data_IF_810662218497
#
_entry.id   IF_810662218497
#
_cell.length_a   1.000
_cell.length_b   1.000
_cell.length_c   1.000
_cell.angle_alpha   90.00
_cell.angle_beta   90.00
_cell.angle_gamma   90.00
#
_symmetry.space_group_name_H-M   'P 1'
#
loop_
_entity.id
_entity.type
_entity.pdbx_description
1 polymer ?
#
# COMPACT_ATOMS: atom_id res chain seq x y z
N UNK A 1 -22.79 -22.83 -1.13
CA UNK A 1 -22.31 -21.54 -0.36
C UNK A 1 -22.79 -22.06 1.16
N UNK A 2 -22.10 -22.68 2.42
CA UNK A 2 -22.46 -22.55 3.41
C UNK A 2 -23.11 -21.56 4.11
N UNK A 3 -24.09 -21.70 4.32
CA UNK A 3 -25.28 -20.63 5.55
C UNK A 3 -23.74 -20.23 6.17
N UNK A 4 -24.31 -18.94 6.68
CA UNK A 4 -23.58 -18.46 7.92
C UNK A 4 -24.46 -18.31 8.96
N UNK A 5 -24.64 -18.88 9.94
CA UNK A 5 -25.55 -19.05 11.12
C UNK A 5 -24.80 -18.37 12.73
N UNK A 6 -25.64 -17.71 13.46
CA UNK A 6 -24.90 -17.39 14.54
C UNK A 6 -26.35 -16.97 15.55
N UNK A 7 -26.23 -17.16 16.87
CA UNK A 7 -27.27 -17.08 18.32
C UNK A 7 -28.08 -15.52 17.46
N UNK A 8 -29.67 -15.47 17.40
CA UNK A 8 -30.06 -14.16 17.75
C UNK A 8 -30.67 -14.06 18.59
N UNK A 9 -30.21 -13.09 19.79
CA UNK A 9 -30.67 -12.63 20.65
C UNK A 9 -32.43 -12.34 20.69
N UNK A 10 -32.78 -11.91 20.14
CA UNK A 10 -34.43 -11.79 19.67
C UNK A 10 -35.04 -13.05 19.45
N UNK A 11 -34.62 -13.75 18.66
CA UNK A 11 -35.20 -15.22 18.11
C UNK A 11 -34.63 -16.39 19.37
N UNK A 12 -33.36 -16.33 20.59
CA UNK A 12 -33.00 -17.02 20.82
C UNK A 12 -32.84 -18.48 20.44
N UNK A 13 -32.11 -18.61 19.30
CA UNK A 13 -31.76 -19.71 18.54
C UNK A 13 -30.86 -19.23 17.46
N UNK A 14 -29.94 -20.19 17.21
CA UNK A 14 -29.11 -20.16 16.08
C UNK A 14 -29.85 -19.92 14.74
N UNK A 15 -29.36 -18.48 13.98
CA UNK A 15 -30.06 -18.59 12.78
C UNK A 15 -29.45 -18.25 11.69
N UNK A 16 -29.79 -17.97 10.39
CA UNK A 16 -28.89 -17.70 9.32
C UNK A 16 -28.41 -15.93 9.86
N UNK A 17 -27.83 -15.42 8.91
CA UNK A 17 -27.70 -13.99 8.75
C UNK A 17 -27.03 -13.45 7.75
N UNK A 18 -27.58 -12.15 7.37
CA UNK A 18 -26.87 -11.46 6.12
C UNK A 18 -26.42 -10.19 6.49
N UNK A 19 -25.35 -10.26 5.88
CA UNK A 19 -24.20 -8.64 6.45
C UNK A 19 -24.68 -7.89 4.98
N UNK A 20 -24.76 -6.57 5.77
CA UNK A 20 -24.70 -5.11 4.73
C UNK A 20 -24.29 -4.25 5.79
N UNK A 21 -23.79 -3.13 4.51
CA UNK A 21 -23.04 -1.96 5.01
C UNK A 21 -24.30 -0.62 5.13
N UNK A 22 -23.66 -0.21 6.65
CA UNK A 22 -24.84 0.62 7.13
C UNK A 22 -24.17 2.07 6.89
N UNK A 23 -24.76 3.16 7.00
CA UNK A 23 -24.05 4.00 8.06
C UNK A 23 -23.79 4.47 8.98
N UNK A 24 -23.40 4.96 9.82
CA UNK A 24 -23.44 5.85 10.77
C UNK A 24 -22.71 6.66 11.46
N UNK A 25 -23.08 8.06 12.37
CA UNK A 25 -22.46 8.70 12.33
C UNK A 25 -21.72 9.42 13.51
N UNK A 26 -20.49 9.98 13.59
CA UNK A 26 -19.63 9.75 15.31
C UNK A 26 -18.90 11.08 15.39
N UNK A 27 -18.91 11.68 16.28
CA UNK A 27 -18.14 12.82 16.40
C UNK A 27 -16.92 12.74 17.53
N UNK A 28 -15.54 12.97 16.49
CA UNK A 28 -14.34 12.96 16.81
C UNK A 28 -13.74 14.05 16.90
N UNK A 29 -13.57 14.88 18.15
CA UNK A 29 -12.30 15.64 18.54
C UNK A 29 -13.58 16.88 18.04
N UNK A 30 -14.70 17.26 18.10
CA UNK A 30 -15.53 18.01 17.98
C UNK A 30 -16.48 17.70 16.45
N UNK A 31 -15.69 17.19 15.44
CA UNK A 31 -16.52 17.39 13.88
C UNK A 31 -17.10 15.74 13.94
N UNK A 32 -17.96 15.99 13.14
CA UNK A 32 -18.78 15.03 12.91
C UNK A 32 -18.22 14.54 11.58
N UNK A 33 -18.08 12.85 11.58
CA UNK A 33 -18.03 12.31 10.73
C UNK A 33 -19.19 10.81 10.39
N UNK A 34 -19.86 10.58 8.82
CA UNK A 34 -20.14 9.85 8.74
C UNK A 34 -19.50 8.05 7.95
N UNK A 35 -19.54 7.23 9.09
CA UNK A 35 -18.66 5.76 8.83
C UNK A 35 -19.61 4.97 8.19
N UNK A 36 -19.22 4.24 6.99
CA UNK A 36 -19.97 2.82 6.28
C UNK A 36 -19.30 1.87 6.95
N UNK A 37 -20.04 1.21 8.41
CA UNK A 37 -19.48 -0.04 8.32
C UNK A 37 -20.54 -1.26 7.89
N UNK A 38 -19.94 -2.86 8.83
CA UNK A 38 -20.46 -3.78 8.19
C UNK A 38 -21.29 -4.10 9.37
N UNK A 39 -22.83 -4.05 9.23
CA UNK A 39 -24.11 -5.23 10.14
C UNK A 39 -24.02 -6.44 9.50
N UNK A 40 -24.35 -7.34 10.67
CA UNK A 40 -25.32 -8.04 10.59
C UNK A 40 -26.72 -8.13 10.63
N UNK A 41 -27.40 -9.09 9.98
CA UNK A 41 -28.93 -8.77 10.07
C UNK A 41 -29.61 -10.17 10.61
N UNK A 42 -30.00 -10.60 11.06
CA UNK A 42 -31.11 -12.22 11.15
C UNK A 42 -32.27 -12.30 10.03
N UNK A 43 -31.94 -13.27 9.35
CA UNK A 43 -32.70 -13.31 8.62
C UNK A 43 -34.38 -13.87 8.56
N UNK A 44 -34.23 -14.02 9.78
CA UNK A 44 -35.92 -14.27 10.50
C UNK A 44 -36.55 -12.82 11.06
N UNK A 45 -36.16 -12.24 11.87
CA UNK A 45 -36.67 -11.62 12.80
C UNK A 45 -36.39 -9.96 12.25
N UNK A 46 -34.81 -9.70 11.29
CA UNK A 46 -34.65 -8.53 10.98
C UNK A 46 -33.38 -8.04 11.92
N UNK A 47 -33.62 -8.11 13.13
CA UNK A 47 -32.83 -7.59 14.36
C UNK A 47 -31.54 -7.61 13.82
N UNK A 48 -30.67 -7.08 14.50
CA UNK A 48 -28.52 -6.47 14.41
C UNK A 48 -28.75 -7.82 14.92
N UNK A 49 -27.62 -8.27 14.56
CA UNK A 49 -26.79 -9.59 15.86
C UNK A 49 -25.39 -9.52 16.04
N UNK A 50 -24.97 -9.41 16.86
CA UNK A 50 -23.32 -9.42 17.64
C UNK A 50 -23.02 -10.74 17.15
N UNK A 51 -21.88 -10.54 15.81
CA UNK A 51 -21.16 -11.43 15.37
C UNK A 51 -19.41 -11.35 15.72
N UNK A 52 -18.78 -12.27 15.97
CA UNK A 52 -17.47 -12.74 16.88
C UNK A 52 -16.75 -11.77 15.64
N UNK A 53 -15.96 -11.13 15.94
CA UNK A 53 -14.87 -10.35 15.05
C UNK A 53 -15.09 -9.29 14.09
N UNK A 54 -16.16 -9.06 14.28
CA UNK A 54 -17.45 -8.01 13.43
C UNK A 54 -16.92 -6.96 13.79
N UNK A 55 -17.41 -6.73 14.76
CA UNK A 55 -16.71 -4.80 15.65
C UNK A 55 -15.25 -4.86 15.52
N UNK A 56 -14.46 -5.52 15.60
CA UNK A 56 -12.63 -5.70 15.54
C UNK A 56 -12.93 -5.20 13.56
N UNK A 57 -13.16 -5.75 13.26
CA UNK A 57 -13.55 -5.64 11.46
C UNK A 57 -13.67 -4.05 11.22
N UNK A 58 -14.81 -3.52 11.75
CA UNK A 58 -15.35 -2.04 11.61
C UNK A 58 -14.69 -1.24 12.37
N UNK A 59 -14.20 -1.26 13.32
CA UNK A 59 -12.78 -0.33 13.85
C UNK A 59 -11.65 -0.21 13.30
N UNK A 60 -11.47 -1.16 12.61
CA UNK A 60 -10.25 -0.67 11.56
C UNK A 60 -10.58 -0.06 9.77
N UNK A 61 -11.73 -0.18 9.62
CA UNK A 61 -12.85 0.41 8.39
C UNK A 61 -13.03 1.53 8.85
N UNK A 62 -13.49 1.91 9.85
CA UNK A 62 -13.61 3.36 10.64
C UNK A 62 -12.26 3.77 10.67
N UNK A 63 -11.05 3.51 10.96
CA UNK A 63 -9.86 3.89 11.31
C UNK A 63 -9.44 4.36 9.99
N UNK A 64 -9.47 3.39 8.92
CA UNK A 64 -9.15 4.07 7.70
C UNK A 64 -9.79 5.18 6.53
N UNK A 65 -11.19 5.36 7.07
CA UNK A 65 -12.20 6.12 6.40
C UNK A 65 -11.71 7.53 7.34
N UNK A 66 -11.65 7.45 8.59
CA UNK A 66 -11.12 8.33 9.03
C UNK A 66 -9.87 9.62 8.66
N UNK A 67 -8.87 8.19 9.08
CA UNK A 67 -7.31 8.76 8.12
C UNK A 67 -7.35 9.13 6.56
N UNK A 68 -8.75 8.68 6.06
CA UNK A 68 -8.74 8.81 4.49
C UNK A 68 -9.45 10.66 4.82
N UNK A 69 -10.35 11.04 5.55
CA UNK A 69 -10.96 11.79 5.89
C UNK A 69 -10.43 13.03 6.26
N UNK A 70 -9.46 12.78 7.16
CA UNK A 70 -8.36 13.91 7.35
C UNK A 70 -6.69 13.73 6.89
N UNK A 71 -7.19 13.19 5.64
CA UNK A 71 -5.78 12.96 5.13
C UNK A 71 -4.33 12.78 5.64
N UNK A 72 -4.88 11.77 6.58
CA UNK A 72 -3.79 11.49 7.86
C UNK A 72 -3.15 9.88 6.67
N UNK A 73 -1.54 9.57 6.89
CA UNK A 73 -1.41 8.81 6.16
C UNK A 73 -1.97 7.11 6.94
N UNK A 74 -2.10 6.17 6.05
CA UNK A 74 -2.55 4.78 6.33
C UNK A 74 -1.52 4.18 6.98
N UNK A 75 -2.19 3.02 7.88
CA UNK A 75 -1.02 1.82 8.54
C UNK A 75 0.08 1.22 7.08
N UNK A 76 -0.79 0.38 5.90
CA UNK A 76 -0.92 0.29 4.87
C UNK A 76 0.78 0.90 3.97
N UNK A 77 0.45 2.63 4.22
CA UNK A 77 1.25 3.76 3.78
C UNK A 77 2.68 3.28 4.39
N UNK A 78 2.65 3.44 5.71
CA UNK A 78 3.89 3.47 6.36
C UNK A 78 4.52 1.76 6.06
N UNK A 79 3.77 0.61 5.87
CA UNK A 79 4.08 -0.46 5.33
C UNK A 79 5.12 -0.39 4.33
N UNK A 80 4.38 0.61 3.26
CA UNK A 80 4.55 0.65 1.69
C UNK A 80 5.97 1.24 1.54
N UNK A 81 6.08 2.38 3.01
CA UNK A 81 7.33 3.34 3.56
C UNK A 81 8.52 2.27 4.04
N UNK A 82 8.29 1.65 4.69
CA UNK A 82 8.93 0.80 5.31
C UNK A 82 9.72 -0.30 4.10
N UNK A 83 8.66 -0.70 3.26
CA UNK A 83 8.97 -1.60 1.98
C UNK A 83 9.91 -0.93 0.96
N UNK A 84 9.80 0.04 0.58
CA UNK A 84 9.80 1.15 -0.32
C UNK A 84 11.42 1.52 -0.57
N UNK A 85 12.11 1.36 1.15
CA UNK A 85 13.08 2.29 1.67
C UNK A 85 14.13 0.82 2.02
N UNK A 86 13.64 -0.43 2.35
CA UNK A 86 14.14 -1.24 3.28
C UNK A 86 14.60 -1.09 4.10
N UNK A 87 13.64 -0.69 5.00
CA UNK A 87 13.83 0.28 6.15
C UNK A 87 13.41 -0.57 7.23
N UNK A 88 13.51 -0.76 8.54
CA UNK A 88 12.80 -1.60 9.94
C UNK A 88 12.26 -0.19 10.16
N UNK A 89 11.45 -0.22 11.71
CA UNK A 89 10.45 0.19 12.24
C UNK A 89 10.99 1.47 12.81
N UNK A 90 12.03 0.96 13.86
CA UNK A 90 13.24 1.90 14.64
C UNK A 90 14.15 2.81 13.60
N UNK A 91 15.08 2.18 12.68
CA UNK A 91 15.77 2.86 11.85
C UNK A 91 14.70 3.77 11.09
N UNK A 92 13.46 3.51 10.74
CA UNK A 92 12.32 4.55 10.10
C UNK A 92 12.52 5.77 10.58
N UNK A 93 11.72 5.26 11.93
CA UNK A 93 11.50 6.57 13.09
C UNK A 93 12.68 7.44 13.35
N UNK A 94 13.70 7.16 13.72
CA UNK A 94 14.56 7.51 13.67
C UNK A 94 15.11 8.69 12.63
N UNK A 95 14.78 7.81 11.37
CA UNK A 95 15.35 8.45 9.88
C UNK A 95 14.35 9.67 9.61
N UNK A 96 12.97 10.01 10.08
CA UNK A 96 11.78 11.11 9.98
C UNK A 96 12.31 12.07 11.13
N UNK A 97 13.44 11.76 11.87
CA UNK A 97 13.20 12.73 13.31
C UNK A 97 12.20 12.21 14.06
N UNK A 98 11.25 11.12 14.28
CA UNK A 98 10.69 10.78 15.34
C UNK A 98 11.81 10.45 16.69
N UNK A 99 10.62 9.56 17.32
CA UNK A 99 11.49 9.07 18.53
C UNK A 99 11.44 7.30 18.21
N UNK A 100 12.24 6.48 18.42
CA UNK A 100 12.10 5.27 18.27
C UNK A 100 11.45 4.56 17.64
N UNK A 101 10.46 4.52 18.67
CA UNK A 101 8.86 3.44 19.19
C UNK A 101 7.65 4.27 18.01
N UNK A 102 8.37 5.36 17.48
CA UNK A 102 6.90 6.06 17.21
C UNK A 102 6.24 5.23 15.71
N UNK A 103 6.90 4.76 14.81
CA UNK A 103 6.42 3.79 14.01
C UNK A 103 5.88 2.69 14.30
N UNK A 104 6.53 1.56 15.46
CA UNK A 104 5.78 1.00 16.02
C UNK A 104 4.56 1.09 16.81
N UNK A 105 3.95 2.18 17.45
CA UNK A 105 3.00 2.49 17.75
C UNK A 105 1.55 3.13 16.76
N UNK A 106 2.30 3.73 15.48
CA UNK A 106 1.58 3.95 14.21
C UNK A 106 0.99 2.37 13.72
N UNK A 107 1.61 1.30 13.87
CA UNK A 107 1.50 -0.01 13.06
C UNK A 107 0.66 -1.05 14.09
N UNK A 108 0.84 -0.53 15.32
CA UNK A 108 -0.15 -0.85 16.30
C UNK A 108 -1.51 -0.15 16.33
N UNK A 109 -1.99 0.93 15.69
CA UNK A 109 -3.00 1.51 15.14
C UNK A 109 -3.28 2.79 16.07
N UNK A 110 -2.23 3.67 16.31
CA UNK A 110 -2.02 5.12 16.75
C UNK A 110 -2.46 5.71 15.91
N UNK A 111 -3.41 7.04 15.50
CA UNK A 111 -3.49 8.08 14.43
C UNK A 111 -2.18 8.64 15.16
N UNK A 112 -0.87 9.34 13.84
CA UNK A 112 -0.33 9.99 13.85
C UNK A 112 -0.74 11.56 13.65
N UNK A 113 -0.28 12.35 14.36
CA UNK A 113 -0.56 14.21 14.42
C UNK A 113 -0.68 14.16 12.50
N UNK A 114 -0.90 15.26 12.47
CA UNK A 114 -0.95 15.78 10.97
C UNK A 114 0.44 16.09 10.42
N UNK A 115 1.17 17.04 11.06
CA UNK A 115 2.54 17.06 11.16
C UNK A 115 3.56 15.82 10.87
N UNK A 116 3.07 14.67 11.91
CA UNK A 116 3.86 13.60 11.23
C UNK A 116 3.45 12.85 10.08
N UNK A 117 2.55 12.84 10.07
CA UNK A 117 1.65 12.41 8.63
C UNK A 117 2.02 12.69 7.64
N UNK A 118 2.09 14.48 7.35
CA UNK A 118 3.09 15.11 6.51
C UNK A 118 4.27 14.73 6.07
N UNK A 119 4.91 14.32 6.84
CA UNK A 119 6.41 13.88 7.03
C UNK A 119 6.77 12.48 6.34
N UNK A 120 5.48 12.01 6.66
CA UNK A 120 5.59 10.31 5.93
C UNK A 120 5.26 10.13 4.57
N UNK A 121 3.61 10.98 4.54
CA UNK A 121 3.27 11.22 3.34
C UNK A 121 4.17 12.06 1.83
N UNK A 122 4.92 12.66 2.57
CA UNK A 122 6.51 13.36 1.60
C UNK A 122 7.43 12.48 1.53
N UNK A 123 7.35 11.83 2.57
CA UNK A 123 8.89 10.97 2.28
C UNK A 123 8.68 9.81 1.23
N UNK A 124 6.97 9.51 0.99
CA UNK A 124 6.49 8.27 0.05
C UNK A 124 6.73 8.80 -1.17
N UNK A 125 6.08 10.11 -1.63
CA UNK A 125 5.77 10.88 -2.57
C UNK A 125 7.21 11.03 -3.01
N UNK A 126 8.48 10.98 -2.41
CA UNK A 126 9.30 11.85 -2.13
C UNK A 126 10.75 10.92 -2.03
N UNK A 127 11.86 10.24 -3.33
CA UNK A 127 13.11 9.55 -2.71
C UNK A 127 14.13 10.84 -2.37
N UNK A 128 14.21 11.66 -3.00
CA UNK A 128 14.99 12.87 -2.63
C UNK A 128 15.22 13.67 -1.36
N UNK A 129 13.59 13.57 -0.90
CA UNK A 129 13.45 13.61 0.18
C UNK A 129 13.48 13.34 1.48
N UNK A 130 13.23 11.58 0.95
CA UNK A 130 13.80 10.25 2.03
C UNK A 130 15.38 10.60 2.01
N UNK A 131 16.44 10.89 1.25
CA UNK A 131 17.70 10.79 1.37
C UNK A 131 18.12 11.85 2.11
N UNK A 132 17.25 13.13 2.01
CA UNK A 132 17.90 14.17 2.73
C UNK A 132 17.77 14.38 4.19
N UNK A 133 16.55 13.54 4.33
CA UNK A 133 15.49 13.12 5.92
C UNK A 133 16.72 11.74 6.61
N UNK A 134 17.60 11.22 5.90
CA UNK A 134 18.10 10.08 6.30
C UNK A 134 19.70 10.38 6.28
N UNK A 135 20.06 11.37 5.63
CA UNK A 135 21.42 12.48 5.74
C UNK A 135 21.87 13.55 7.04
N UNK A 136 20.63 13.86 7.24
CA UNK A 136 20.00 15.09 8.76
C UNK A 136 19.75 14.14 9.96
N UNK A 137 19.65 12.78 9.68
CA UNK A 137 19.52 12.22 10.59
C UNK A 137 20.61 10.61 11.28
N UNK A 138 21.69 10.99 10.47
CA UNK A 138 22.69 9.95 9.80
C UNK A 138 23.47 9.02 11.59
N UNK A 139 23.80 9.95 11.68
CA UNK A 139 24.18 9.86 13.33
C UNK A 139 23.31 8.60 14.00
N UNK A 140 21.70 9.18 14.13
CA UNK A 140 20.56 7.96 15.23
C UNK A 140 20.47 6.96 14.81
N UNK A 141 20.73 6.71 12.73
CA UNK A 141 20.40 5.39 12.36
C UNK A 141 21.39 4.40 12.01
N UNK A 142 21.85 3.54 12.31
CA UNK A 142 22.72 2.22 12.60
C UNK A 142 23.38 2.38 10.46
N UNK A 143 24.55 2.26 10.98
CA UNK A 143 25.42 2.06 9.44
C UNK A 143 24.54 1.38 8.33
N UNK A 144 24.19 0.39 8.86
CA UNK A 144 23.70 -0.73 7.65
C UNK A 144 22.45 -0.28 7.37
N UNK A 145 21.25 -0.13 8.58
CA UNK A 145 19.86 0.66 7.68
C UNK A 145 20.18 1.67 6.84
N UNK A 146 21.18 2.67 7.44
CA UNK A 146 21.18 4.10 6.48
C UNK A 146 22.10 3.47 5.21
N UNK A 147 22.60 2.86 4.75
CA UNK A 147 23.07 2.08 3.67
C UNK A 147 22.13 1.88 3.01
N UNK A 148 21.16 0.86 3.31
CA UNK A 148 20.21 -0.22 2.70
C UNK A 148 19.37 1.03 2.57
N UNK A 149 18.59 1.85 2.91
CA UNK A 149 17.25 2.89 2.63
C UNK A 149 18.22 3.69 1.92
N UNK A 150 19.17 4.25 1.87
CA UNK A 150 19.84 5.46 0.98
C UNK A 150 20.24 4.65 -0.68
N UNK A 151 20.50 3.44 -0.42
CA UNK A 151 20.45 2.89 -1.67
C UNK A 151 18.93 2.38 -2.64
N UNK A 152 18.48 2.20 -1.66
CA UNK A 152 17.01 2.30 -2.21
C UNK A 152 16.09 3.19 -2.39
N UNK A 153 16.44 4.71 -1.89
CA UNK A 153 16.33 5.69 -2.60
C UNK A 153 16.97 6.54 -3.87
N UNK A 154 18.38 5.85 -3.97
CA UNK A 154 19.07 6.70 -4.80
C UNK A 154 18.09 5.57 -5.97
N UNK A 155 17.97 4.69 -5.81
CA UNK A 155 17.38 3.61 -7.14
C UNK A 155 16.33 4.22 -7.76
N UNK A 156 15.38 4.54 -6.42
CA UNK A 156 14.27 4.90 -7.02
C UNK A 156 14.09 6.29 -7.80
N UNK A 157 15.17 7.09 -7.58
CA UNK A 157 15.75 8.72 -7.65
C UNK A 157 15.82 8.61 -9.27
N UNK A 158 17.00 7.49 -9.08
CA UNK A 158 17.30 7.39 -10.68
C UNK A 158 16.15 6.46 -11.68
N UNK A 159 15.18 5.80 -11.33
CA UNK A 159 14.49 5.13 -11.93
C UNK A 159 13.30 6.17 -12.75
N UNK A 160 13.02 7.90 -11.98
CA UNK A 160 12.44 8.69 -12.45
C UNK A 160 12.94 9.16 -13.68
N UNK A 161 14.34 9.25 -13.31
CA UNK A 161 15.29 10.03 -14.17
C UNK A 161 15.42 9.12 -15.42
N UNK A 162 15.47 7.79 -15.53
CA UNK A 162 15.76 7.31 -16.70
C UNK A 162 14.39 6.41 -16.90
N UNK A 163 13.37 6.93 -16.82
CA UNK A 163 12.02 6.18 -17.39
C UNK A 163 11.14 7.29 -18.35
N UNK A 164 10.79 7.34 -19.02
CA UNK A 164 9.69 8.08 -20.00
C UNK A 164 8.33 8.34 -18.79
N UNK A 165 8.22 9.00 -18.88
CA UNK A 165 6.68 9.80 -17.64
C UNK A 165 5.70 9.11 -18.30
N UNK A 166 5.40 8.75 -19.92
CA UNK A 166 3.85 8.12 -20.01
C UNK A 166 4.57 6.73 -19.80
N UNK A 167 5.30 5.75 -19.73
CA UNK A 167 5.85 4.76 -19.36
C UNK A 167 5.49 4.15 -17.85
N UNK A 168 6.19 5.51 -17.07
CA UNK A 168 5.56 5.47 -15.43
C UNK A 168 4.64 5.56 -15.46
N UNK A 169 3.34 6.64 -15.95
CA UNK A 169 1.72 6.03 -16.05
C UNK A 169 1.46 5.28 -16.09
N UNK A 170 1.58 4.36 -17.67
CA UNK A 170 1.59 2.89 -17.47
C UNK A 170 1.53 1.52 -16.27
N UNK A 171 3.00 1.97 -15.77
CA UNK A 171 3.17 1.56 -14.60
C UNK A 171 2.09 1.44 -13.10
N UNK A 172 2.13 2.71 -13.14
CA UNK A 172 1.25 2.92 -12.21
C UNK A 172 -0.34 2.42 -12.52
N UNK A 173 -1.06 3.05 -13.72
CA UNK A 173 -2.36 1.85 -13.78
C UNK A 173 -2.42 0.56 -13.98
N UNK A 174 -1.16 -0.04 -14.24
CA UNK A 174 -0.73 -1.68 -14.28
C UNK A 174 -1.23 -1.97 -12.22
N UNK A 175 -0.61 -1.15 -11.97
CA UNK A 175 -0.27 -1.40 -10.20
C UNK A 175 -1.99 -0.84 -9.57
N UNK A 176 -2.75 0.11 -10.10
CA UNK A 176 -3.96 0.42 -9.80
C UNK A 176 -5.09 -0.65 -10.17
N UNK A 177 -4.51 -1.10 -11.31
CA UNK A 177 -5.45 -2.43 -11.51
C UNK A 177 -5.42 -3.57 -11.12
N UNK A 178 -4.02 -3.65 -11.20
CA UNK A 178 -3.86 -5.45 -10.35
C UNK A 178 -3.05 -4.82 -8.40
N UNK A 179 -3.81 -5.47 -7.88
CA UNK A 179 -2.80 -5.55 -6.66
C UNK A 179 -1.56 -6.12 -6.15
N UNK A 180 -1.22 -6.57 -6.91
CA UNK A 180 0.16 -7.97 -7.03
C UNK A 180 0.56 -8.04 -8.71
N UNK A 181 1.64 -7.69 -8.54
CA UNK A 181 2.59 -8.03 -10.36
C UNK A 181 4.18 -8.27 -10.28
N UNK A 182 4.11 -9.43 -10.30
CA UNK A 182 5.96 -9.93 -10.58
C UNK A 182 6.66 -9.23 -11.62
N UNK A 183 7.81 -8.87 -11.35
CA UNK A 183 8.54 -8.14 -12.34
C UNK A 183 8.54 -8.59 -13.73
N UNK A 184 8.10 -10.24 -13.61
CA UNK A 184 8.19 -10.56 -15.19
C UNK A 184 7.07 -10.51 -15.27
N UNK A 185 5.79 -10.24 -14.74
CA UNK A 185 4.48 -9.75 -15.39
C UNK A 185 4.51 -8.58 -15.55
N UNK A 186 4.94 -7.51 -14.99
CA UNK A 186 5.23 -6.65 -15.46
C UNK A 186 5.90 -6.17 -16.96
N UNK A 187 7.01 -6.75 -17.37
CA UNK A 187 7.87 -6.73 -18.70
C UNK A 187 6.99 -7.12 -19.44
N UNK A 188 5.74 -8.57 -19.50
CA UNK A 188 4.98 -8.94 -20.34
C UNK A 188 3.96 -8.28 -20.31
N UNK A 189 3.36 -7.34 -19.36
CA UNK A 189 1.84 -6.73 -19.53
C UNK A 189 2.16 -5.50 -20.72
N UNK A 190 3.67 -4.57 -20.40
CA UNK A 190 4.23 -3.37 -20.96
C UNK A 190 4.87 -3.45 -22.13
N UNK A 191 4.76 -4.70 -22.57
CA UNK A 191 4.61 -5.20 -24.12
C UNK A 191 3.56 -5.09 -24.67
N UNK A 192 2.97 -6.03 -24.42
CA UNK A 192 1.23 -6.31 -24.42
C UNK A 192 0.55 -4.76 -24.82
N UNK A 193 0.82 -4.00 -23.85
CA UNK A 193 0.06 -2.42 -24.39
C UNK A 193 0.76 -1.92 -24.97
N UNK A 194 2.54 -1.57 -24.90
CA UNK A 194 3.18 -0.93 -26.04
C UNK A 194 2.21 -1.64 -27.44
N UNK A 195 2.76 -2.81 -28.03
CA UNK A 195 2.22 -3.42 -28.84
C UNK A 195 0.71 -3.43 -29.21
N UNK A 196 -0.17 -3.70 -28.78
CA UNK A 196 -1.45 -3.17 -28.54
C UNK A 196 -1.83 -1.50 -29.14
N UNK A 197 -1.48 -0.67 -28.56
CA UNK A 197 -1.10 1.02 -28.88
C UNK A 197 -0.51 1.01 -30.20
N UNK A 198 0.29 0.52 -30.05
CA UNK A 198 0.72 1.12 -31.60
C UNK A 198 0.33 0.45 -32.93
N UNK A 199 -0.64 -1.24 -32.69
CA UNK A 199 -1.40 -1.79 -33.88
C UNK A 199 -2.51 -0.82 -33.78
N UNK A 200 -2.82 0.22 -32.47
CA UNK A 200 -4.39 0.59 -32.73
C UNK A 200 -4.25 2.14 -33.64
N UNK A 201 -3.04 3.01 -33.26
CA UNK A 201 -2.59 3.85 -33.30
C UNK A 201 -1.65 4.49 -34.29
N UNK A 202 -0.83 3.74 -34.69
CA UNK A 202 0.72 3.31 -35.52
C UNK A 202 1.60 4.46 -35.24
N UNK A 203 1.87 4.00 -33.44
CA UNK A 203 2.51 4.85 -32.98
C UNK A 203 2.90 4.18 -31.76
N UNK A 204 4.33 4.97 -31.11
CA UNK A 204 4.83 3.81 -29.60
C UNK A 204 3.55 4.57 -28.32
N UNK A 205 3.37 4.56 -27.44
CA UNK A 205 2.65 4.59 -26.17
C UNK A 205 3.70 5.23 -25.63
N UNK A 206 4.96 4.89 -25.24
CA UNK A 206 6.03 5.49 -24.89
C UNK A 206 7.27 5.35 -25.67
N UNK A 207 8.21 6.21 -25.40
CA UNK A 207 9.66 5.66 -26.04
C UNK A 207 10.80 5.26 -25.10
N UNK A 208 10.61 3.88 -24.92
CA UNK A 208 11.78 3.17 -23.94
C UNK A 208 11.97 1.79 -24.68
N UNK A 209 13.56 1.32 -25.06
CA UNK A 209 13.97 0.48 -25.54
C UNK A 209 13.77 -0.47 -24.88
N UNK A 210 13.28 -1.75 -25.78
CA UNK A 210 12.92 -3.43 -25.31
C UNK A 210 14.02 -4.28 -25.99
N UNK A 211 14.33 -4.82 -24.80
CA UNK A 211 15.24 -5.85 -24.90
C UNK A 211 14.60 -7.26 -25.34
N UNK A 212 15.29 -8.28 -26.20
CA UNK A 212 14.86 -9.69 -25.90
C UNK A 212 15.39 -10.90 -24.94
N UNK A 213 14.72 -10.75 -23.67
CA UNK A 213 15.51 -11.86 -23.13
C UNK A 213 15.36 -13.13 -22.86
N UNK A 214 16.18 -14.11 -22.30
CA UNK A 214 15.11 -15.88 -22.17
C UNK A 214 13.75 -15.79 -22.12
N UNK A 215 13.44 -15.21 -20.88
CA UNK A 215 12.08 -14.79 -20.67
C UNK A 215 10.94 -14.29 -21.25
N UNK A 216 11.43 -13.42 -22.46
CA UNK A 216 10.57 -12.57 -22.86
C UNK A 216 11.39 -11.10 -22.94
N UNK A 217 10.56 -10.09 -23.47
CA UNK A 217 11.01 -8.67 -23.89
C UNK A 217 10.89 -7.94 -22.08
N UNK A 218 12.17 -7.45 -22.49
CA UNK A 218 12.29 -6.68 -20.89
C UNK A 218 12.56 -4.71 -21.49
N UNK A 219 11.83 -4.12 -20.60
CA UNK A 219 12.68 -2.57 -20.73
C UNK A 219 13.55 -2.66 -19.24
N UNK A 220 14.25 -2.50 -20.09
CA UNK A 220 15.95 -2.60 -18.74
C UNK A 220 15.73 -1.20 -17.52
N UNK A 221 15.41 -0.60 -18.17
CA UNK A 221 15.46 1.00 -17.49
C UNK A 221 13.96 0.64 -16.22
N UNK A 222 12.59 -0.64 -16.39
CA UNK A 222 12.24 -0.81 -15.34
C UNK A 222 12.65 -1.93 -14.81
N UNK A 223 12.98 -3.11 -15.31
CA UNK A 223 13.66 -4.23 -14.56
C UNK A 223 14.59 -4.12 -13.59
N UNK A 224 15.97 -3.12 -13.95
CA UNK A 224 16.67 -3.29 -12.64
C UNK A 224 16.59 -2.80 -11.79
N UNK A 225 14.98 -1.04 -11.37
CA UNK A 225 15.07 -1.01 -9.98
C UNK A 225 14.37 -1.84 -9.66
N UNK A 226 12.96 -2.37 -10.42
CA UNK A 226 11.73 -3.06 -9.73
C UNK A 226 12.03 -4.38 -9.33
N UNK A 227 13.21 -4.65 -10.10
CA UNK A 227 14.00 -6.04 -9.64
C UNK A 227 14.37 -5.81 -7.85
N UNK A 228 14.89 -5.17 -7.99
CA UNK A 228 15.80 -4.90 -5.99
C UNK A 228 14.35 -4.30 -5.36
N UNK A 229 12.97 -3.41 -5.70
CA UNK A 229 12.34 -3.47 -4.94
C UNK A 229 11.43 -4.55 -4.57
N UNK A 230 10.81 -4.83 -3.19
CA UNK A 230 10.24 -5.87 -2.45
C UNK A 230 9.12 -6.04 -3.68
N UNK A 231 9.44 -6.31 -4.66
CA UNK A 231 7.68 -7.18 -5.36
C UNK A 231 8.30 -8.83 -5.92
N UNK A 232 9.26 -8.98 -4.99
CA UNK A 232 9.66 -10.34 -4.46
C UNK A 232 8.85 -10.59 -3.10
N UNK A 233 7.45 -11.18 -3.25
CA UNK A 233 6.90 -12.24 -2.66
C UNK A 233 6.77 -12.90 -3.33
N UNK A 234 7.43 -13.86 -3.49
CA UNK A 234 7.14 -15.49 -4.06
C UNK A 234 7.57 -15.99 -5.26
N UNK A 235 8.66 -15.75 -5.52
CA UNK A 235 8.91 -16.77 -6.61
C UNK A 235 10.72 -16.74 -5.81
N UNK A 236 11.13 -17.69 -5.03
CA UNK A 236 12.24 -18.27 -4.75
C UNK A 236 12.08 -20.03 -4.85
N UNK A 237 12.59 -20.75 -5.74
CA UNK A 237 13.00 -22.33 -5.34
C UNK A 237 11.97 -23.18 -6.00
N UNK A 238 11.45 -23.06 -7.09
CA UNK A 238 10.77 -24.68 -7.70
C UNK A 238 11.87 -24.28 -9.31
N UNK A 239 12.41 -23.94 -9.70
CA UNK A 239 13.39 -24.09 -11.21
C UNK A 239 14.53 -24.21 -10.79
N UNK A 240 15.68 -25.29 -10.05
CA UNK A 240 16.85 -25.84 -10.49
C UNK A 240 16.71 -27.13 -10.91
#
# INVERSE_FOLDING_TARGET
MRERKDFCTECRRETSYTLRKIKINQTIREKEYTFEITAAFCNECGGEMGIPGLMDYNVKEMDEQYRKAEEIITVEDIERLMKLYNIGKAPLSLALGFGEVTITRYLAGQVPSKEYSDIMLHALASASYMKELLDQNREKIGETAYKKAYTAATQLENLYVAVPVELLAVIAYIFSALHEVTPLTLQKLLYYIQGNYAAIYDKPLFDAPCEAWVHGPVYRNVYNPVSYTHLRAHETDQYL
#
